data_IF_124775601555
#
_entry.id   IF_124775601555
#
_cell.length_a   1.000
_cell.length_b   1.000
_cell.length_c   1.000
_cell.angle_alpha   90.00
_cell.angle_beta   90.00
_cell.angle_gamma   90.00
#
_symmetry.space_group_name_H-M   'P 1'
#
loop_
_entity.id
_entity.type
_entity.pdbx_description
1 polymer ?
#
# COMPACT_ATOMS: atom_id res chain seq x y z
N UNK A 1 -19.93 2.68 -17.23
CA UNK A 1 -19.45 1.10 -16.55
C UNK A 1 -18.62 1.88 -15.57
N UNK A 2 -19.08 1.12 -14.47
CA UNK A 2 -17.92 0.97 -13.30
C UNK A 2 -16.66 0.67 -13.54
N UNK A 3 -15.27 0.50 -12.93
CA UNK A 3 -14.05 -0.11 -13.17
C UNK A 3 -14.39 -1.31 -12.92
N UNK A 4 -15.12 -1.53 -11.98
CA UNK A 4 -15.57 -3.63 -11.78
C UNK A 4 -15.93 -4.23 -12.65
N UNK A 5 -16.60 -3.41 -14.16
CA UNK A 5 -17.35 -4.07 -14.89
C UNK A 5 -16.23 -4.18 -16.17
N UNK A 6 -14.94 -3.68 -16.48
CA UNK A 6 -14.13 -4.25 -17.21
C UNK A 6 -13.32 -5.38 -17.05
N UNK A 7 -13.05 -5.95 -15.54
CA UNK A 7 -12.86 -7.10 -15.06
C UNK A 7 -13.31 -8.26 -14.93
N UNK A 8 -14.64 -8.21 -15.34
CA UNK A 8 -15.59 -9.01 -15.93
C UNK A 8 -14.97 -10.52 -17.10
N UNK A 9 -14.96 -11.36 -16.19
CA UNK A 9 -14.67 -12.35 -17.54
C UNK A 9 -13.40 -13.55 -16.89
N UNK A 10 -13.60 -14.48 -17.77
CA UNK A 10 -12.38 -15.34 -17.58
C UNK A 10 -11.24 -14.76 -18.24
N UNK A 11 -9.60 -14.76 -17.94
CA UNK A 11 -8.81 -14.54 -18.65
C UNK A 11 -7.84 -15.30 -18.50
N UNK A 12 -7.03 -15.65 -18.98
CA UNK A 12 -5.39 -16.18 -19.23
C UNK A 12 -4.53 -15.17 -19.00
N UNK A 13 -3.70 -15.17 -17.68
CA UNK A 13 -2.65 -14.68 -17.81
C UNK A 13 -1.48 -15.10 -18.13
N UNK A 14 -0.40 -15.02 -19.15
CA UNK A 14 1.05 -15.72 -19.09
C UNK A 14 2.02 -14.24 -18.88
N UNK A 15 2.56 -14.68 -17.75
CA UNK A 15 3.58 -13.89 -16.83
C UNK A 15 4.78 -14.27 -17.03
N UNK A 16 6.16 -13.98 -17.76
CA UNK A 16 7.65 -14.20 -17.71
C UNK A 16 8.16 -13.23 -16.99
N UNK A 17 9.20 -13.31 -15.69
CA UNK A 17 9.96 -12.67 -15.15
C UNK A 17 11.00 -13.27 -14.63
N UNK A 18 11.93 -11.69 -14.18
CA UNK A 18 13.02 -11.92 -13.63
C UNK A 18 13.32 -11.12 -12.47
N UNK A 19 13.67 -11.98 -11.24
CA UNK A 19 13.61 -10.76 -10.22
C UNK A 19 15.48 -11.54 -10.14
N UNK A 20 16.41 -10.36 -9.64
CA UNK A 20 17.45 -10.02 -8.97
C UNK A 20 17.44 -10.09 -6.90
N UNK A 21 18.45 -9.94 -6.22
CA UNK A 21 18.40 -9.80 -5.24
C UNK A 21 19.98 -9.72 -4.35
N UNK A 22 20.42 -8.89 -3.71
CA UNK A 22 21.71 -8.78 -2.95
C UNK A 22 21.38 -8.25 -1.25
N UNK A 23 22.29 -9.50 -1.04
CA UNK A 23 21.79 -9.59 0.52
C UNK A 23 23.35 -9.43 0.92
N UNK A 24 23.76 -8.10 2.21
CA UNK A 24 25.15 -8.15 2.95
C UNK A 24 24.73 -7.90 4.06
N UNK A 25 23.31 -8.67 4.53
CA UNK A 25 23.52 -8.18 5.97
C UNK A 25 24.00 -9.14 6.43
N UNK A 26 24.71 -8.89 7.97
CA UNK A 26 25.50 -9.48 9.17
C UNK A 26 24.23 -10.77 9.30
N UNK A 27 23.00 -10.82 9.53
CA UNK A 27 22.26 -11.54 10.03
C UNK A 27 20.96 -11.50 9.09
N UNK A 28 20.22 -12.39 8.68
CA UNK A 28 18.72 -12.44 7.62
C UNK A 28 17.67 -12.11 8.51
N UNK A 29 18.17 -12.55 9.78
CA UNK A 29 16.53 -12.51 11.01
C UNK A 29 16.70 -11.12 11.73
N UNK A 30 18.00 -11.22 12.17
CA UNK A 30 18.51 -10.01 13.12
C UNK A 30 19.28 -9.01 12.62
N UNK A 31 18.51 -8.30 11.57
CA UNK A 31 19.91 -7.75 10.92
C UNK A 31 20.07 -6.57 12.03
N UNK A 32 21.64 -6.36 11.82
CA UNK A 32 21.99 -5.40 12.73
C UNK A 32 23.05 -4.10 11.96
N UNK A 33 23.73 -4.66 10.54
CA UNK A 33 24.21 -3.86 9.94
C UNK A 33 24.36 -4.58 8.64
N UNK A 34 24.66 -3.59 7.48
CA UNK A 34 24.43 -4.00 6.28
C UNK A 34 23.34 -3.49 5.47
N UNK A 35 22.98 -3.98 4.16
CA UNK A 35 22.01 -3.70 3.22
C UNK A 35 21.49 -5.03 2.35
N UNK A 36 20.22 -4.67 1.89
CA UNK A 36 19.30 -5.80 1.15
C UNK A 36 18.55 -5.09 0.35
N UNK A 37 19.07 -5.61 -1.73
CA UNK A 37 17.96 -4.57 -2.18
C UNK A 37 17.87 -6.03 -2.95
N UNK A 38 16.22 -6.09 -3.93
CA UNK A 38 16.07 -6.47 -5.10
C UNK A 38 15.35 -6.04 -5.78
N UNK A 39 14.61 -6.74 -6.96
CA UNK A 39 13.98 -5.87 -8.13
C UNK A 39 13.54 -7.21 -9.14
N UNK A 40 12.71 -6.80 -9.66
CA UNK A 40 11.64 -7.74 -10.25
C UNK A 40 11.23 -7.08 -11.63
N UNK A 41 11.40 -7.94 -12.58
CA UNK A 41 10.68 -7.09 -14.32
C UNK A 41 9.71 -8.36 -14.35
N UNK A 42 8.81 -8.08 -14.83
CA UNK A 42 7.22 -9.34 -15.50
C UNK A 42 7.11 -8.34 -16.65
N UNK A 43 6.37 -9.66 -17.83
CA UNK A 43 5.57 -8.76 -18.67
C UNK A 43 5.00 -10.11 -18.85
N UNK A 44 3.61 -9.68 -19.25
CA UNK A 44 2.54 -10.34 -19.67
C UNK A 44 2.25 -9.83 -20.85
N UNK A 45 1.66 -11.31 -21.84
CA UNK A 45 0.82 -11.29 -22.82
C UNK A 45 1.01 -12.45 -23.67
N UNK A 46 2.33 -13.41 -23.43
CA UNK A 46 3.12 -14.40 -24.30
C UNK A 46 2.01 -15.18 -24.28
N UNK A 47 0.74 -14.83 -24.96
CA UNK A 47 -0.23 -16.29 -25.31
C UNK A 47 -1.02 -16.08 -24.41
N UNK A 48 -1.38 -14.86 -23.61
CA UNK A 48 -2.70 -14.89 -22.49
C UNK A 48 -3.51 -13.87 -22.92
N UNK A 49 -4.82 -12.90 -22.45
CA UNK A 49 -5.62 -12.33 -22.87
C UNK A 49 -5.15 -10.75 -21.95
N UNK A 50 -4.24 -10.77 -21.81
CA UNK A 50 -3.69 -10.01 -20.86
C UNK A 50 -2.20 -9.50 -21.13
N UNK A 51 -2.01 -8.07 -21.34
CA UNK A 51 -0.79 -7.17 -21.73
C UNK A 51 -0.54 -5.90 -20.92
N UNK A 52 0.58 -6.58 -19.88
CA UNK A 52 1.19 -5.83 -19.07
C UNK A 52 2.67 -5.50 -18.74
N UNK A 53 3.84 -5.09 -18.09
CA UNK A 53 4.55 -4.94 -17.86
C UNK A 53 4.73 -4.73 -16.26
N UNK A 54 5.12 -5.39 -15.66
CA UNK A 54 5.09 -4.42 -13.71
C UNK A 54 6.62 -4.49 -13.43
N UNK A 55 7.22 -3.87 -12.75
CA UNK A 55 8.57 -3.39 -11.81
C UNK A 55 8.55 -3.44 -10.44
N UNK A 56 8.94 -4.31 -9.70
CA UNK A 56 9.01 -3.73 -8.28
C UNK A 56 10.45 -3.98 -7.62
N UNK A 57 10.87 -3.37 -6.98
CA UNK A 57 11.91 -2.99 -6.57
C UNK A 57 11.49 -2.77 -4.63
N UNK A 58 12.56 -3.41 -4.30
CA UNK A 58 12.82 -3.57 -2.30
C UNK A 58 14.26 -3.09 -2.07
N UNK A 59 14.09 -2.33 -1.22
CA UNK A 59 15.67 -2.59 -0.48
C UNK A 59 15.77 -1.86 1.27
N UNK A 60 16.83 -2.56 1.90
CA UNK A 60 16.56 -2.03 3.21
C UNK A 60 18.02 -1.98 3.94
N UNK A 61 18.56 -0.99 4.42
CA UNK A 61 19.58 -0.87 5.28
C UNK A 61 19.79 -0.79 6.84
N UNK A 62 20.62 -1.35 7.17
CA UNK A 62 20.83 -1.41 8.93
C UNK A 62 21.94 -1.14 9.32
N UNK A 63 21.78 -0.05 10.26
CA UNK A 63 23.14 1.31 10.98
C UNK A 63 22.77 0.88 12.53
N UNK A 64 23.71 0.45 12.94
CA UNK A 64 23.69 0.63 14.93
C UNK A 64 24.12 2.50 14.58
N UNK A 65 23.32 3.22 15.43
CA UNK A 65 23.34 4.48 15.67
C UNK A 65 23.94 4.27 17.05
N UNK A 66 23.56 4.57 18.25
CA UNK A 66 24.15 4.32 19.39
C UNK A 66 24.01 3.45 20.09
N UNK A 67 25.18 2.53 21.22
CA UNK A 67 24.91 1.77 21.93
C UNK A 67 24.44 0.40 20.88
N UNK A 68 23.07 -0.16 21.56
CA UNK A 68 22.31 -1.05 21.01
C UNK A 68 21.28 -0.73 19.88
N UNK A 69 21.12 0.65 19.63
CA UNK A 69 20.00 1.20 19.16
C UNK A 69 20.47 0.89 17.48
N UNK A 70 19.48 0.16 16.67
CA UNK A 70 19.76 -0.26 15.38
C UNK A 70 19.05 0.73 14.11
N UNK A 71 19.47 1.72 13.10
CA UNK A 71 18.51 2.26 12.75
C UNK A 71 18.46 1.38 11.29
N UNK A 72 16.95 1.77 11.13
CA UNK A 72 16.91 1.09 9.86
C UNK A 72 16.20 1.93 8.68
N UNK A 73 16.69 2.16 7.36
CA UNK A 73 15.73 2.61 6.34
C UNK A 73 14.95 1.51 5.24
N UNK A 74 14.17 1.26 4.97
CA UNK A 74 13.39 0.60 4.26
C UNK A 74 12.62 1.06 3.23
N UNK A 75 13.05 0.48 2.05
CA UNK A 75 12.17 1.48 0.72
C UNK A 75 11.73 0.19 -0.36
N UNK A 76 10.04 0.65 -1.07
CA UNK A 76 9.21 -0.45 -1.86
C UNK A 76 9.12 0.72 -2.83
N UNK A 77 9.29 0.32 -3.91
CA UNK A 77 8.62 0.77 -5.44
C UNK A 77 8.05 0.09 -6.06
N UNK A 78 6.91 0.33 -6.64
CA UNK A 78 6.06 -0.76 -7.99
C UNK A 78 5.37 0.33 -8.71
N UNK A 79 5.60 -0.74 -10.13
CA UNK A 79 4.43 0.59 -10.86
C UNK A 79 4.22 -0.78 -12.05
N UNK A 80 3.16 -0.67 -12.64
CA UNK A 80 2.63 -1.72 -13.58
C UNK A 80 2.09 -0.81 -14.91
N UNK A 81 2.25 -1.11 -15.69
CA UNK A 81 1.35 -0.73 -17.35
C UNK A 81 0.77 -1.60 -17.67
N UNK A 82 -0.34 -1.20 -18.47
CA UNK A 82 -0.62 -1.93 -19.93
C UNK A 82 0.05 -1.56 -21.05
N UNK A 83 0.58 -2.85 -22.03
CA UNK A 83 0.62 -2.10 -23.40
C UNK A 83 -0.19 -2.80 -24.77
N UNK A 84 0.27 -2.15 -25.55
CA UNK A 84 -0.74 -3.12 -27.01
C UNK A 84 -1.84 -2.30 -27.03
N UNK A 85 -2.28 -1.13 -26.04
CA UNK A 85 -3.67 -0.79 -25.83
C UNK A 85 -4.53 -1.36 -25.03
N UNK A 86 -3.75 -1.93 -24.24
CA UNK A 86 -4.50 -2.96 -22.96
C UNK A 86 -4.59 -2.13 -21.70
N UNK A 87 -5.30 -2.10 -21.18
CA UNK A 87 -5.27 -1.24 -19.81
C UNK A 87 -4.81 -2.39 -18.80
N UNK A 88 -4.97 -1.93 -17.24
CA UNK A 88 -4.53 -2.73 -16.17
C UNK A 88 -5.72 -3.04 -15.17
N UNK A 89 -5.74 -4.28 -15.52
CA UNK A 89 -7.29 -5.10 -14.76
C UNK A 89 -6.92 -4.68 -13.30
N UNK A 90 -7.98 -4.57 -12.42
CA UNK A 90 -8.36 -4.25 -10.92
C UNK A 90 -7.38 -5.38 -10.14
N UNK A 91 -7.86 -6.93 -10.72
CA UNK A 91 -6.90 -7.75 -10.08
C UNK A 91 -5.49 -7.94 -10.34
N UNK A 92 -4.82 -6.87 -11.03
CA UNK A 92 -3.69 -6.44 -11.30
C UNK A 92 -2.49 -5.42 -10.73
N UNK A 93 -4.11 -4.85 -10.38
CA UNK A 93 -3.03 -3.19 -9.69
C UNK A 93 -2.80 -3.72 -8.02
N UNK A 94 -1.93 -2.84 -7.52
CA UNK A 94 -1.38 -2.90 -6.12
C UNK A 94 -2.75 -1.75 -5.82
N UNK A 95 -2.39 -2.80 -4.28
CA UNK A 95 -3.18 -2.53 -3.46
C UNK A 95 -2.58 -2.48 -1.85
N UNK A 96 -2.24 -1.33 -1.32
CA UNK A 96 -1.24 -0.72 -0.05
C UNK A 96 -2.40 -0.30 1.13
N UNK A 97 -1.53 -0.52 2.16
CA UNK A 97 -2.11 -0.18 3.48
C UNK A 97 -1.93 -1.75 4.08
N UNK A 98 -2.20 -1.83 5.99
CA UNK A 98 -2.00 -2.82 6.38
C UNK A 98 -0.70 -3.00 7.56
N UNK A 99 0.17 -3.96 6.76
CA UNK A 99 1.51 -4.28 7.18
C UNK A 99 2.49 -3.69 6.03
N UNK A 100 2.03 -3.29 5.14
CA UNK A 100 2.78 -2.78 3.86
C UNK A 100 2.88 -1.19 4.06
N UNK A 101 1.69 -0.70 4.76
CA UNK A 101 1.97 0.97 5.18
C UNK A 101 1.31 1.28 6.34
N UNK A 102 1.85 1.18 7.60
CA UNK A 102 1.06 1.10 8.86
C UNK A 102 0.58 2.05 9.34
N UNK A 103 -0.87 2.10 9.56
CA UNK A 103 -1.72 3.20 10.45
C UNK A 103 -2.80 2.99 9.10
N UNK A 104 -2.50 2.20 7.86
CA UNK A 104 -4.15 2.17 7.22
C UNK A 104 -4.50 0.73 7.42
N UNK A 105 -5.85 0.43 6.86
CA UNK A 105 -6.66 -0.69 6.82
C UNK A 105 -5.82 -1.25 5.42
N UNK A 106 -6.27 -2.59 5.36
CA UNK A 106 -6.02 -3.10 4.44
C UNK A 106 -6.55 -2.38 3.07
N UNK A 107 -5.84 -2.39 1.65
CA UNK A 107 -6.18 -1.62 0.45
C UNK A 107 -6.58 -0.25 0.95
N UNK A 108 -6.28 0.51 2.33
CA UNK A 108 -6.40 1.69 2.35
C UNK A 108 -5.99 2.40 2.42
N UNK A 109 -5.02 2.76 1.47
CA UNK A 109 -4.42 3.68 0.66
C UNK A 109 -4.21 4.00 -0.71
N UNK A 110 -4.79 4.59 -1.41
CA UNK A 110 -4.10 4.74 -3.27
C UNK A 110 -6.26 4.91 -3.51
N UNK A 111 -6.13 4.62 -4.79
CA UNK A 111 -7.31 5.28 -5.24
C UNK A 111 -8.26 4.67 -5.43
N UNK A 112 -9.83 5.74 -4.91
CA UNK A 112 -11.08 5.11 -4.64
C UNK A 112 -11.75 5.40 -6.00
N UNK A 113 -13.10 4.37 -5.68
CA UNK A 113 -13.75 4.80 -6.63
C UNK A 113 -15.28 4.92 -5.30
N UNK A 114 -15.33 6.49 -5.69
CA UNK A 114 -16.31 6.80 -4.19
C UNK A 114 -17.91 6.08 -4.57
N UNK A 115 -18.83 5.96 -3.64
CA UNK A 115 -19.83 5.51 -3.62
C UNK A 115 -21.07 6.08 -2.63
N UNK A 116 -20.48 6.46 -1.38
CA UNK A 116 -21.12 7.74 -0.43
C UNK A 116 -20.38 8.71 0.52
N UNK A 117 -21.05 8.71 1.09
CA UNK A 117 -20.22 9.67 2.20
C UNK A 117 -21.44 9.51 3.40
N UNK A 118 -20.98 9.02 4.81
CA UNK A 118 -21.58 9.18 5.96
C UNK A 118 -20.54 10.16 6.76
N UNK A 119 -21.09 11.32 7.76
CA UNK A 119 -21.09 11.55 8.73
C UNK A 119 -19.74 12.60 8.15
N UNK A 120 -19.79 13.02 7.04
CA UNK A 120 -18.20 13.76 6.51
C UNK A 120 -17.15 12.88 5.93
N UNK A 121 -17.48 11.63 6.19
CA UNK A 121 -16.36 11.15 5.43
C UNK A 121 -17.08 10.03 4.08
N UNK A 122 -15.72 10.26 3.35
CA UNK A 122 -16.08 9.66 2.26
C UNK A 122 -16.03 8.19 2.31
N UNK A 123 -16.60 6.82 1.32
CA UNK A 123 -16.63 6.14 1.29
C UNK A 123 -16.23 5.51 0.33
N UNK A 124 -15.55 4.87 -0.41
CA UNK A 124 -15.61 3.92 -1.81
C UNK A 124 -14.86 2.99 -1.78
N UNK A 125 -14.92 2.35 -3.02
CA UNK A 125 -13.97 0.80 -3.37
C UNK A 125 -12.68 1.21 -3.90
N UNK A 126 -12.17 0.18 -2.96
CA UNK A 126 -10.48 0.66 -3.29
C UNK A 126 -10.31 0.06 -4.82
N UNK A 127 -9.84 0.53 -5.63
CA UNK A 127 -9.55 0.39 -7.55
C UNK A 127 -7.92 0.05 -7.92
N UNK A 128 -7.33 -0.17 -6.78
CA UNK A 128 -6.01 -0.50 -6.87
C UNK A 128 -5.04 0.72 -7.54
N UNK A 129 -3.92 0.75 -7.38
CA UNK A 129 -2.77 1.92 -8.15
C UNK A 129 -1.66 1.00 -9.27
N UNK A 130 -1.48 1.88 -10.31
CA UNK A 130 -0.59 1.59 -11.05
C UNK A 130 0.75 2.03 -10.51
N UNK A 131 1.08 3.21 -9.34
CA UNK A 131 2.51 2.90 -8.79
C UNK A 131 2.52 3.35 -7.18
N UNK A 132 3.36 2.95 -6.93
CA UNK A 132 3.74 3.46 -5.38
C UNK A 132 5.32 3.17 -4.93
N UNK A 133 5.19 4.35 -4.25
CA UNK A 133 6.75 4.42 -3.20
C UNK A 133 6.55 4.75 -2.09
N UNK A 134 6.76 3.21 -0.83
CA UNK A 134 6.54 3.16 0.17
C UNK A 134 8.16 3.28 0.75
N UNK A 135 8.41 4.10 2.11
CA UNK A 135 9.42 4.89 2.62
C UNK A 135 8.92 4.20 4.05
N UNK A 136 10.30 3.61 4.51
CA UNK A 136 9.89 3.63 6.53
C UNK A 136 11.21 3.80 6.87
N UNK A 137 11.27 4.40 7.54
CA UNK A 137 12.71 4.89 9.06
C UNK A 137 11.82 4.04 10.11
N UNK A 138 12.88 3.20 10.44
CA UNK A 138 12.84 2.46 11.97
C UNK A 138 14.06 2.50 12.72
N UNK A 139 14.05 2.73 14.06
CA UNK A 139 14.93 2.14 15.14
C UNK A 139 14.46 1.60 15.89
N UNK A 140 14.79 0.37 16.07
CA UNK A 140 14.70 -0.99 16.57
C UNK A 140 15.52 -1.02 18.41
N UNK A 141 15.18 -0.78 19.21
CA UNK A 141 15.33 -0.80 20.62
C UNK A 141 15.75 -1.73 21.18
N UNK A 142 16.80 -1.31 21.95
CA UNK A 142 17.29 -2.18 22.83
C UNK A 142 16.60 -2.58 24.39
N UNK A 143 15.68 -3.76 24.10
CA UNK A 143 14.66 -4.05 24.99
C UNK A 143 15.94 -5.07 26.51
N UNK A 144 15.92 -4.73 27.90
CA UNK A 144 16.27 -5.15 28.69
C UNK A 144 15.73 -6.82 29.15
N UNK A 145 15.26 -7.61 27.98
CA UNK A 145 14.95 -8.56 28.18
C UNK A 145 15.71 -9.57 27.56
N UNK A 146 15.73 -10.92 28.28
CA UNK A 146 16.59 -12.31 27.70
C UNK A 146 16.20 -12.44 25.85
N UNK A 147 16.78 -12.66 25.14
CA UNK A 147 16.88 -12.65 23.62
C UNK A 147 16.24 -14.10 23.48
N UNK A 148 16.05 -15.20 24.63
CA UNK A 148 15.51 -15.98 24.35
C UNK A 148 13.43 -15.74 24.37
N UNK A 149 13.11 -14.73 24.52
CA UNK A 149 11.65 -14.32 24.40
C UNK A 149 11.02 -14.21 23.12
N UNK A 150 12.10 -13.34 22.47
CA UNK A 150 12.31 -13.44 20.74
C UNK A 150 11.25 -11.91 20.88
N UNK A 151 11.28 -11.19 22.04
CA UNK A 151 10.52 -10.16 21.69
C UNK A 151 11.24 -9.01 21.35
N UNK A 152 10.76 -7.82 20.21
CA UNK A 152 11.46 -6.71 20.06
C UNK A 152 10.72 -5.73 19.87
N UNK A 153 10.68 -4.24 19.95
CA UNK A 153 10.29 -3.38 19.89
C UNK A 153 10.92 -2.02 18.76
N UNK A 154 10.53 -1.34 18.22
CA UNK A 154 10.74 -0.24 17.25
C UNK A 154 9.65 0.94 17.67
N UNK A 155 10.15 2.03 17.48
CA UNK A 155 9.51 3.12 16.38
C UNK A 155 9.94 3.02 14.96
N UNK A 156 8.55 3.63 14.56
CA UNK A 156 8.85 3.75 12.78
C UNK A 156 8.22 5.21 12.62
N UNK A 157 8.45 5.39 11.57
CA UNK A 157 7.81 6.37 10.80
C UNK A 157 7.58 5.43 8.97
N UNK A 158 6.36 5.42 8.51
CA UNK A 158 5.85 4.98 6.88
C UNK A 158 5.45 6.22 6.73
N UNK A 159 6.13 6.51 5.01
CA UNK A 159 6.05 7.84 4.33
C UNK A 159 5.77 7.20 2.80
N UNK A 160 5.06 7.76 2.15
CA UNK A 160 4.88 7.36 0.65
C UNK A 160 3.81 7.73 -0.23
N UNK A 161 3.73 7.28 -1.38
CA UNK A 161 2.90 7.98 -1.94
C UNK A 161 2.05 6.35 -2.57
N UNK A 162 0.78 6.35 -3.33
CA UNK A 162 0.14 5.38 -4.06
C UNK A 162 -0.90 5.87 -5.13
N UNK A 163 -0.45 5.24 -6.21
CA UNK A 163 -1.57 6.41 -7.24
C UNK A 163 -1.61 5.80 -8.34
N UNK A 164 -1.94 6.74 -9.49
CA UNK A 164 -1.89 6.20 -10.91
C UNK A 164 -2.91 5.27 -11.26
N UNK A 165 -3.95 5.64 -12.05
CA UNK A 165 -4.99 4.57 -12.88
C UNK A 165 -5.08 4.95 -14.20
N UNK A 166 -5.52 4.07 -14.83
CA UNK A 166 -5.14 4.46 -16.51
C UNK A 166 -6.49 5.53 -16.71
N UNK A 167 -6.13 6.31 -17.97
CA UNK A 167 -6.91 7.35 -18.69
C UNK A 167 -8.43 7.02 -18.66
N UNK A 168 -8.81 5.83 -19.29
CA UNK A 168 -9.76 5.30 -18.96
C UNK A 168 -10.73 5.54 -17.99
N UNK A 169 -9.78 4.71 -16.89
CA UNK A 169 -10.66 5.02 -15.44
C UNK A 169 -11.03 6.15 -15.51
N UNK A 170 -9.79 6.96 -15.38
CA UNK A 170 -9.98 9.02 -15.21
C UNK A 170 -11.20 9.56 -15.93
N UNK A 171 -11.44 9.06 -16.76
CA UNK A 171 -12.71 9.24 -18.06
C UNK A 171 -13.85 9.49 -17.57
N UNK A 172 -14.03 8.59 -16.40
CA UNK A 172 -15.14 8.55 -15.78
C UNK A 172 -15.70 9.99 -15.09
N UNK A 173 -14.60 10.70 -14.65
CA UNK A 173 -15.26 11.80 -13.91
C UNK A 173 -15.69 12.71 -15.40
N UNK A 174 -15.38 12.58 -15.99
CA UNK A 174 -15.67 13.84 -17.12
C UNK A 174 -17.38 13.30 -17.68
N UNK A 175 -17.61 12.16 -17.54
CA UNK A 175 -18.69 11.64 -18.45
C UNK A 175 -19.81 11.19 -16.74
N UNK A 176 -19.59 11.28 -15.66
CA UNK A 176 -20.47 11.12 -14.52
C UNK A 176 -20.23 12.21 -13.54
N UNK A 177 -20.57 13.01 -13.80
CA UNK A 177 -21.14 14.37 -12.81
C UNK A 177 -22.13 13.30 -11.55
N UNK A 178 -21.36 12.85 -11.02
CA UNK A 178 -22.66 12.12 -9.16
C UNK A 178 -22.51 12.86 -8.52
N UNK A 179 -23.31 13.90 -8.78
CA UNK A 179 -24.09 14.84 -7.26
C UNK A 179 -24.54 13.59 -6.20
N UNK A 180 -23.27 13.29 -4.96
CA UNK A 180 -23.52 12.67 -3.92
C UNK A 180 -24.44 13.65 -3.41
N UNK A 181 -25.74 13.38 -3.00
CA UNK A 181 -26.86 13.86 -1.91
C UNK A 181 -26.36 13.80 -1.07
N UNK A 182 -26.01 14.57 0.04
CA UNK A 182 -25.52 14.58 1.64
C UNK A 182 -26.33 14.34 2.20
N UNK A 183 -27.54 14.49 2.03
CA UNK A 183 -29.07 14.12 2.95
C UNK A 183 -29.75 12.94 2.40
N UNK A 184 -29.23 12.20 1.12
CA UNK A 184 -30.14 11.36 0.27
C UNK A 184 -32.11 11.48 0.15
N UNK A 185 -31.93 13.03 0.15
CA UNK A 185 -33.27 13.42 -0.64
C UNK A 185 -32.84 14.41 -1.69
N UNK A 186 -33.51 13.92 -2.88
CA UNK A 186 -33.40 14.27 -4.10
C UNK A 186 -33.96 16.32 -4.02
N UNK A 187 -35.34 16.55 -3.15
CA UNK A 187 -35.95 17.39 -3.08
C UNK A 187 -35.14 18.53 -2.62
N UNK A 188 -34.74 18.14 -1.77
CA UNK A 188 -34.10 19.48 -0.79
C UNK A 188 -33.13 20.16 -1.34
N UNK A 189 -32.46 20.36 -3.07
CA UNK A 189 -31.56 21.44 -3.33
C UNK A 189 -30.49 21.51 -2.40
N UNK A 190 -29.78 21.84 -1.55
CA UNK A 190 -28.76 21.60 -1.24
C UNK A 190 -27.70 22.05 -1.65
N UNK A 191 -26.40 22.45 -1.93
CA UNK A 191 -25.42 22.31 -2.57
C UNK A 191 -24.42 21.40 -2.61
N UNK A 192 -24.82 20.38 -3.05
CA UNK A 192 -24.32 18.81 -3.14
C UNK A 192 -22.63 19.38 -3.58
N UNK A 193 -22.05 18.53 -2.72
CA UNK A 193 -20.80 19.00 -2.66
C UNK A 193 -19.96 17.84 -4.03
N UNK A 194 -19.94 18.80 -5.22
CA UNK A 194 -19.47 17.88 -6.62
C UNK A 194 -18.25 17.06 -6.47
N UNK A 195 -18.00 16.04 -6.08
CA UNK A 195 -17.07 14.78 -5.66
C UNK A 195 -16.57 14.00 -7.06
N UNK A 196 -15.46 14.38 -7.65
CA UNK A 196 -15.11 13.56 -8.95
C UNK A 196 -14.77 11.99 -8.29
N UNK A 197 -15.93 11.18 -9.01
CA UNK A 197 -16.17 9.76 -8.54
C UNK A 197 -15.02 8.79 -8.36
N UNK A 198 -13.78 8.99 -9.40
CA UNK A 198 -12.59 8.76 -8.95
C UNK A 198 -11.42 9.43 -8.11
N UNK A 199 -11.39 9.14 -6.95
CA UNK A 199 -10.22 10.02 -6.56
C UNK A 199 -8.76 9.15 -6.61
N UNK A 200 -7.38 9.58 -7.31
CA UNK A 200 -6.63 9.32 -7.52
C UNK A 200 -5.74 10.46 -7.39
N UNK A 201 -5.01 10.83 -6.06
CA UNK A 201 -3.78 11.96 -6.34
C UNK A 201 -2.65 10.90 -5.66
N UNK A 202 -1.56 11.69 -6.37
CA UNK A 202 -0.01 11.27 -5.53
C UNK A 202 0.70 12.03 -4.40
N UNK A 203 -0.28 11.63 -3.55
CA UNK A 203 -0.14 12.71 -2.15
C UNK A 203 0.84 12.04 -1.44
N UNK A 204 1.57 12.58 -0.54
CA UNK A 204 2.37 12.08 0.26
C UNK A 204 1.46 11.72 1.54
N UNK A 205 1.35 10.37 1.91
CA UNK A 205 1.39 9.91 2.86
C UNK A 205 2.12 9.38 4.37
N UNK A 206 2.05 10.12 5.27
CA UNK A 206 3.10 9.58 6.73
C UNK A 206 2.25 9.10 7.76
N UNK A 207 2.66 8.63 8.58
CA UNK A 207 2.64 7.44 9.47
C UNK A 207 3.70 7.57 10.76
N UNK A 208 3.30 7.52 12.06
CA UNK A 208 4.54 7.02 12.85
C UNK A 208 3.99 5.99 13.95
N UNK A 209 4.66 5.55 15.04
CA UNK A 209 4.30 4.96 15.86
C UNK A 209 5.10 3.67 16.45
N UNK A 210 4.45 3.04 16.85
CA UNK A 210 5.66 1.80 17.39
C UNK A 210 4.84 0.48 17.48
N UNK A 211 6.05 -0.41 16.92
CA UNK A 211 5.87 -1.95 16.51
C UNK A 211 6.26 -2.72 17.74
N UNK A 212 5.54 -4.06 18.36
CA UNK A 212 6.40 -4.81 19.01
C UNK A 212 5.80 -6.04 18.01
N UNK A 213 7.30 -6.90 18.08
CA UNK A 213 6.90 -8.03 17.60
C UNK A 213 7.45 -8.91 18.46
N UNK A 214 6.52 -10.05 18.46
CA UNK A 214 7.27 -11.60 19.41
C UNK A 214 7.51 -13.10 18.44
N UNK A 215 8.37 -13.52 18.70
CA UNK A 215 8.87 -14.55 17.58
C UNK A 215 8.11 -15.65 19.16
N UNK A 216 6.71 -16.31 19.06
CA UNK A 216 6.11 -16.96 19.63
C UNK A 216 6.32 -18.46 19.45
N UNK A 217 6.34 -19.63 20.48
CA UNK A 217 5.87 -20.69 20.24
C UNK A 217 4.52 -21.23 18.93
N UNK A 218 3.81 -20.12 18.97
CA UNK A 218 2.96 -20.87 17.92
C UNK A 218 3.14 -20.02 16.63
N UNK A 219 4.41 -19.51 16.44
CA UNK A 219 4.64 -18.50 15.33
C UNK A 219 5.04 -16.89 15.37
N UNK A 220 5.00 -16.19 14.45
CA UNK A 220 5.45 -15.00 14.59
C UNK A 220 4.18 -13.78 14.66
N UNK A 221 4.39 -13.06 15.83
CA UNK A 221 3.22 -12.57 16.59
C UNK A 221 3.38 -10.79 16.24
N UNK A 222 2.88 -9.90 15.98
CA UNK A 222 3.33 -8.69 15.47
C UNK A 222 2.03 -7.59 16.29
N UNK A 223 2.02 -6.48 16.83
CA UNK A 223 1.25 -5.49 17.15
C UNK A 223 2.07 -4.36 16.65
N UNK A 224 1.04 -3.43 16.19
CA UNK A 224 1.53 -2.16 15.47
C UNK A 224 0.65 -0.74 15.80
N UNK A 225 1.28 0.12 16.62
CA UNK A 225 0.48 0.96 16.98
C UNK A 225 0.52 2.37 16.40
N UNK A 226 0.06 2.79 15.47
CA UNK A 226 0.26 4.22 14.68
C UNK A 226 -0.79 4.96 14.67
N UNK A 227 -0.01 6.18 14.63
CA UNK A 227 -1.08 7.73 14.25
C UNK A 227 -0.60 8.02 13.20
N UNK A 228 -1.78 8.52 12.06
CA UNK A 228 -1.57 9.12 11.00
C UNK A 228 -1.21 10.62 11.37
N UNK A 229 -0.05 10.73 10.46
CA UNK A 229 0.58 12.40 10.18
C UNK A 229 -0.36 13.00 9.38
N UNK A 230 -0.10 12.28 8.30
CA UNK A 230 -0.59 13.14 6.61
C UNK A 230 -1.49 12.20 6.30
N UNK A 231 -2.51 12.03 5.38
CA UNK A 231 -3.49 11.28 4.41
C UNK A 231 -4.55 12.26 3.60
N UNK A 232 -4.88 11.51 3.10
CA UNK A 232 -6.17 12.05 1.85
C UNK A 232 -7.93 11.57 2.47
N UNK A 233 -8.41 12.87 2.59
CA UNK A 233 -9.73 12.13 2.91
C UNK A 233 -10.40 11.25 2.53
N UNK A 234 -10.39 10.05 1.67
CA UNK A 234 -10.57 9.33 0.89
C UNK A 234 -10.02 7.93 1.91
N UNK A 235 -8.68 8.46 2.21
CA UNK A 235 -8.07 6.54 2.60
C UNK A 235 -8.72 6.42 3.89
N UNK A 236 -8.64 5.21 4.42
CA UNK A 236 -8.83 4.06 5.20
C UNK A 236 -8.24 3.91 6.16
N UNK A 237 -8.49 4.20 7.82
CA UNK A 237 -7.09 4.40 8.30
C UNK A 237 -7.63 3.56 9.98
N UNK A 238 -6.13 2.71 10.15
CA UNK A 238 -6.22 1.90 11.24
C UNK A 238 -4.97 1.88 12.26
N UNK A 239 -5.82 3.01 13.52
CA UNK A 239 -4.64 2.77 14.16
C UNK A 239 -4.04 1.94 15.22
N UNK A 240 -4.83 0.59 15.62
CA UNK A 240 -4.35 -0.71 15.92
C UNK A 240 -4.41 -1.94 15.18
N UNK A 241 -3.48 -2.62 14.89
CA UNK A 241 -3.28 -3.79 14.27
C UNK A 241 -2.20 -5.04 15.02
N UNK A 242 -2.91 -6.02 14.96
CA UNK A 242 -2.90 -7.62 15.25
C UNK A 242 -2.34 -8.26 13.95
N UNK A 243 -0.78 -8.77 13.82
CA UNK A 243 -0.64 -9.77 12.96
C UNK A 243 -0.13 -10.74 13.25
N UNK A 244 -0.58 -12.12 12.98
CA UNK A 244 -0.18 -13.41 13.29
C UNK A 244 -0.11 -14.08 11.90
N UNK A 245 1.37 -14.82 12.09
CA UNK A 245 2.00 -15.56 10.87
C UNK A 245 2.69 -14.78 10.54
N UNK A 246 3.48 -14.87 9.31
CA UNK A 246 4.61 -14.28 8.42
C UNK A 246 3.17 -13.83 7.26
#
# INVERSE_FOLDING_TARGET
>A
LTPTCESRGKFLTSLVGVSLSFDTRDDPIKPRRGWRAGGSIGVAGLGGDVNYYQTEMNGAWYHPIIGDFIGALKGRLGYIDGWGGDNVRLSDRFFEGASSFRGFEVAGVGPRYLTSVRDGQLFGQEIGAKAYAIGTAEILLPLPLPEQYGIRAALFSDFGTVGLVDDSTKALNDNTAFYLDFDGDPSTGVNGLEFAPIQDDLSLRVTAGVSVSWDSPFGPVRFDFAKILRKEEYDQTEGFRFSAGT
#
